data_IF_390283601863
#
_entry.id   IF_390283601863
#
_cell.length_a   1.000
_cell.length_b   1.000
_cell.length_c   1.000
_cell.angle_alpha   90.00
_cell.angle_beta   90.00
_cell.angle_gamma   90.00
#
_symmetry.space_group_name_H-M   'P 1'
#
loop_
_entity.id
_entity.type
_entity.pdbx_description
1 polymer ?
#
# COMPACT_ATOMS: atom_id res chain seq x y z
N UNK A 1 -20.82 14.95 7.36
CA UNK A 1 -19.90 15.49 6.29
C UNK A 1 -18.56 15.06 6.83
N UNK A 2 -18.48 13.59 6.46
CA UNK A 2 -17.51 12.98 6.13
C UNK A 2 -17.00 12.65 4.68
N UNK A 3 -17.25 13.36 3.77
CA UNK A 3 -17.70 12.98 2.49
C UNK A 3 -16.47 13.57 1.64
N UNK A 4 -15.75 14.64 2.52
CA UNK A 4 -14.43 15.35 2.19
C UNK A 4 -13.22 15.15 2.94
N UNK A 5 -13.28 14.01 3.91
CA UNK A 5 -11.93 14.17 4.51
C UNK A 5 -11.68 12.35 3.77
N UNK A 6 -10.29 12.48 4.36
CA UNK A 6 -9.43 11.52 4.29
C UNK A 6 -10.06 9.84 4.70
N UNK A 7 -11.04 10.01 5.67
CA UNK A 7 -11.59 9.08 6.30
C UNK A 7 -13.19 9.00 5.49
N UNK A 8 -13.67 9.22 4.30
CA UNK A 8 -14.55 8.88 3.56
C UNK A 8 -14.78 7.57 2.74
N UNK A 9 -13.30 7.15 2.76
CA UNK A 9 -13.48 5.85 1.90
C UNK A 9 -13.64 6.07 0.74
N UNK A 10 -13.26 6.82 0.23
CA UNK A 10 -13.25 6.77 -1.53
C UNK A 10 -12.01 6.20 -2.06
N UNK A 11 -12.02 5.95 -3.19
CA UNK A 11 -11.11 5.12 -4.17
C UNK A 11 -10.08 6.07 -4.41
N UNK A 12 -9.33 5.87 -4.78
CA UNK A 12 -7.75 6.91 -5.11
C UNK A 12 -8.35 7.61 -6.46
N UNK A 13 -8.80 8.80 -6.70
CA UNK A 13 -9.13 9.39 -7.49
C UNK A 13 -7.80 9.92 -8.45
N UNK A 14 -7.78 8.70 -10.04
CA UNK A 14 -6.44 9.93 -11.03
C UNK A 14 -7.00 11.00 -11.61
N UNK A 15 -6.68 11.91 -11.70
CA UNK A 15 -6.98 12.93 -12.54
C UNK A 15 -5.56 13.61 -13.05
N UNK A 16 -5.81 14.46 -13.89
CA UNK A 16 -4.43 15.21 -14.94
C UNK A 16 -3.46 15.66 -14.27
N UNK A 17 -3.29 15.95 -12.85
CA UNK A 17 -2.17 16.58 -12.13
C UNK A 17 -1.85 15.53 -11.43
N UNK A 18 -2.32 14.38 -11.25
CA UNK A 18 -1.65 13.45 -10.08
C UNK A 18 -2.10 11.69 -10.63
N UNK A 19 -1.16 10.67 -10.93
CA UNK A 19 -1.24 9.51 -10.71
C UNK A 19 -1.60 9.01 -9.42
N UNK A 20 -2.86 8.50 -9.10
CA UNK A 20 -2.64 7.79 -7.42
C UNK A 20 -2.81 6.53 -7.44
N UNK A 21 -2.17 5.73 -5.98
CA UNK A 21 -2.28 4.67 -6.07
C UNK A 21 -3.19 4.58 -4.67
N UNK A 22 -3.98 3.21 -4.81
CA UNK A 22 -4.90 3.43 -3.08
C UNK A 22 -3.94 2.34 -2.31
N UNK A 23 -3.75 2.23 -1.45
CA UNK A 23 -3.20 1.16 -0.33
C UNK A 23 -4.18 0.66 0.74
N UNK A 24 -5.17 -0.21 1.02
CA UNK A 24 -5.51 -0.52 1.62
C UNK A 24 -5.33 -1.54 2.31
N UNK A 25 -5.67 -1.40 3.86
CA UNK A 25 -5.06 -2.52 4.98
C UNK A 25 -5.88 -3.14 5.73
N UNK A 26 -6.15 -4.64 5.60
CA UNK A 26 -7.26 -4.76 6.69
C UNK A 26 -6.13 -5.92 7.29
N UNK A 27 -6.95 -6.05 8.70
CA UNK A 27 -6.54 -7.10 9.92
C UNK A 27 -7.25 -8.76 9.29
N UNK A 28 -6.47 -9.39 9.44
CA UNK A 28 -6.86 -10.85 8.98
C UNK A 28 -7.43 -11.62 10.23
N UNK A 29 -6.53 -10.96 11.22
CA UNK A 29 -6.84 -11.93 12.82
C UNK A 29 -7.40 -11.41 13.74
N UNK A 30 -8.23 -10.30 13.51
CA UNK A 30 -9.24 -9.41 14.60
C UNK A 30 -8.14 -9.39 15.95
N UNK A 31 -7.57 -8.99 15.91
CA UNK A 31 -6.46 -8.75 16.69
C UNK A 31 -6.46 -7.36 16.77
N UNK A 32 -5.79 -6.72 17.96
CA UNK A 32 -6.48 -5.61 18.26
C UNK A 32 -4.59 -4.59 18.23
N UNK A 33 -3.64 -5.32 17.72
CA UNK A 33 -2.31 -5.22 17.35
C UNK A 33 -1.71 -3.73 16.08
N UNK A 34 -3.25 -3.66 15.59
CA UNK A 34 -3.13 -2.73 14.11
C UNK A 34 -2.21 -1.25 14.69
N UNK A 35 -2.07 -0.79 16.08
CA UNK A 35 -1.08 0.24 16.44
C UNK A 35 0.09 0.08 16.09
N UNK A 36 0.82 -1.21 16.08
CA UNK A 36 2.31 -1.69 15.85
C UNK A 36 2.57 -1.85 13.94
N UNK A 37 1.68 -1.95 13.67
CA UNK A 37 1.89 -1.95 11.79
C UNK A 37 2.17 -0.63 11.75
N UNK A 38 3.76 -0.97 11.57
CA UNK A 38 4.59 0.26 10.59
C UNK A 38 4.21 0.08 9.23
N UNK A 39 4.01 1.16 8.79
CA UNK A 39 3.87 1.14 6.97
C UNK A 39 4.30 2.29 6.79
N UNK A 40 5.19 2.01 5.41
CA UNK A 40 6.16 3.03 5.28
C UNK A 40 6.31 2.89 3.41
N UNK A 41 5.29 3.64 2.68
CA UNK A 41 4.92 3.44 1.68
C UNK A 41 6.63 4.75 0.84
N UNK A 42 6.69 4.19 -0.23
CA UNK A 42 7.70 5.56 -0.91
C UNK A 42 7.04 5.58 -2.61
N UNK A 43 6.82 6.70 -3.42
CA UNK A 43 6.76 6.38 -4.56
C UNK A 43 7.96 7.45 -5.27
N UNK A 44 8.06 7.04 -6.51
CA UNK A 44 8.92 7.73 -7.56
C UNK A 44 8.58 7.77 -8.44
N UNK A 45 9.23 8.23 -9.61
CA UNK A 45 9.55 8.46 -11.20
C UNK A 45 10.33 8.00 -11.34
N UNK A 46 10.30 6.99 -12.40
CA UNK A 46 10.96 6.37 -12.93
C UNK A 46 11.39 7.32 -14.48
N UNK A 47 10.70 7.44 -15.16
CA UNK A 47 10.74 8.00 -16.34
C UNK A 47 9.09 9.28 -16.01
N UNK A 48 9.43 10.34 -16.52
CA UNK A 48 8.28 11.40 -16.34
C UNK A 48 9.06 12.50 -17.34
N UNK A 49 7.86 13.73 -18.05
CA UNK A 49 7.64 14.56 -18.16
C UNK A 49 7.14 15.02 -19.46
N UNK A 50 7.23 15.85 -20.51
CA UNK A 50 6.29 16.66 -21.54
C UNK A 50 6.68 15.70 -22.82
N UNK A 51 8.11 15.41 -22.72
CA UNK A 51 8.56 14.48 -24.15
C UNK A 51 8.59 13.33 -24.01
N UNK A 52 7.84 12.69 -22.62
CA UNK A 52 7.33 11.95 -22.79
C UNK A 52 6.22 10.61 -23.30
N UNK A 53 5.75 9.94 -24.57
CA UNK A 53 4.74 9.43 -24.66
C UNK A 53 4.27 8.79 -23.65
N UNK A 54 5.10 8.11 -22.81
CA UNK A 54 4.79 6.90 -21.64
C UNK A 54 5.59 7.66 -20.32
N UNK A 55 5.26 8.07 -19.57
CA UNK A 55 5.76 7.88 -17.71
C UNK A 55 5.44 6.56 -17.19
N UNK A 56 6.65 6.61 -15.93
CA UNK A 56 6.75 5.28 -15.60
C UNK A 56 6.98 5.19 -13.86
N UNK A 57 6.08 4.65 -13.32
CA UNK A 57 6.56 5.51 -11.52
C UNK A 57 6.47 4.14 -10.92
N UNK A 58 6.63 3.81 -10.08
CA UNK A 58 7.22 2.92 -8.46
C UNK A 58 6.99 3.36 -7.60
N UNK A 59 5.78 2.44 -6.96
CA UNK A 59 5.41 2.44 -5.67
C UNK A 59 6.31 1.36 -4.72
N UNK A 60 6.86 1.53 -3.73
CA UNK A 60 7.40 0.92 -2.33
C UNK A 60 6.71 1.42 -1.22
N UNK A 61 6.31 -0.49 -0.80
CA UNK A 61 6.06 -0.06 0.27
C UNK A 61 6.19 -1.22 0.85
N UNK A 62 7.19 -1.12 2.26
CA UNK A 62 6.77 -2.03 3.09
C UNK A 62 6.16 -1.73 4.66
N UNK A 63 5.70 -2.80 5.43
CA UNK A 63 4.84 -3.60 6.45
C UNK A 63 6.07 -4.22 7.12
N UNK A 64 5.95 -3.81 8.61
CA UNK A 64 6.86 -4.53 9.47
C UNK A 64 5.57 -4.54 11.02
N UNK A 65 5.80 -5.47 11.56
CA UNK A 65 4.95 -5.68 12.79
C UNK A 65 5.85 -4.91 13.80
N UNK A 66 5.67 -4.19 14.32
CA UNK A 66 6.58 -3.45 15.59
C UNK A 66 6.47 -3.73 16.91
N UNK A 67 5.50 -4.93 17.03
CA UNK A 67 5.08 -5.62 18.59
C UNK A 67 6.48 -5.64 19.35
N UNK A 68 6.87 -5.34 19.98
CA UNK A 68 7.89 -5.71 21.45
C UNK A 68 7.84 -7.45 21.83
N UNK A 69 8.73 -8.10 21.67
CA UNK A 69 7.96 -9.12 21.68
C UNK A 69 8.02 -9.85 23.36
N UNK A 70 8.86 -8.91 24.30
CA UNK A 70 8.24 -8.76 25.70
C UNK A 70 7.00 -8.31 25.90
N UNK A 71 6.39 -7.71 25.40
CA UNK A 71 4.98 -6.97 25.07
C UNK A 71 3.91 -7.92 24.84
N UNK A 72 3.88 -9.00 23.88
CA UNK A 72 3.35 -9.96 23.18
C UNK A 72 2.80 -10.52 24.23
N UNK A 73 3.55 -11.30 25.21
CA UNK A 73 4.03 -12.14 25.98
C UNK A 73 2.77 -11.74 27.43
N UNK A 74 2.62 -10.61 27.37
CA UNK A 74 2.06 -10.08 28.95
C UNK A 74 0.80 -9.41 28.20
N UNK A 75 0.49 -9.16 27.10
CA UNK A 75 -1.65 -8.71 26.87
C UNK A 75 -1.66 -9.60 26.88
N UNK A 76 -3.05 -9.68 27.07
CA UNK A 76 -4.53 -10.22 27.27
C UNK A 76 -4.70 -11.03 25.93
N UNK A 77 -5.07 -12.41 26.03
CA UNK A 77 -5.50 -12.58 25.18
C UNK A 77 -6.62 -11.97 23.35
N UNK A 78 -7.46 -11.56 24.03
CA UNK A 78 -7.78 -10.38 22.77
C UNK A 78 -7.91 -9.81 22.49
N UNK A 79 -6.18 -9.22 23.05
CA UNK A 79 -5.47 -8.04 22.63
C UNK A 79 -4.11 -9.12 21.32
N UNK A 80 -3.74 -10.17 21.66
CA UNK A 80 -2.76 -10.43 20.60
C UNK A 80 -3.38 -11.57 20.01
N UNK A 81 -4.85 -11.68 19.73
CA UNK A 81 -4.89 -12.46 19.05
C UNK A 81 -4.60 -14.67 18.90
N UNK A 82 -3.91 -14.61 17.88
CA UNK A 82 -3.80 -16.33 17.82
C UNK A 82 -5.31 -17.24 17.71
N UNK A 83 -6.02 -16.58 16.91
CA UNK A 83 -7.20 -16.90 16.48
C UNK A 83 -6.76 -17.03 14.98
N UNK A 84 -7.86 -17.79 13.89
CA UNK A 84 -7.68 -18.16 12.59
C UNK A 84 -6.55 -18.60 11.99
N UNK A 85 -5.65 -19.18 12.67
CA UNK A 85 -4.52 -20.03 12.44
C UNK A 85 -3.36 -19.20 12.47
N UNK A 86 -3.35 -18.25 13.03
CA UNK A 86 -2.21 -17.60 12.96
C UNK A 86 -1.98 -17.45 14.59
N UNK A 87 -0.25 -17.42 14.75
CA UNK A 87 0.29 -17.10 16.20
C UNK A 87 -0.21 -16.10 16.86
N UNK A 88 -0.46 -16.00 17.92
CA UNK A 88 -0.24 -14.67 19.38
C UNK A 88 0.51 -13.73 19.23
N UNK A 89 0.22 -12.42 18.86
CA UNK A 89 1.25 -11.42 18.25
C UNK A 89 1.34 -11.45 17.19
N UNK A 90 1.79 -12.27 15.77
CA UNK A 90 1.49 -12.12 14.39
C UNK A 90 0.10 -11.57 13.85
N UNK A 91 0.54 -10.13 13.17
CA UNK A 91 -0.09 -9.84 12.31
C UNK A 91 -0.57 -10.11 11.19
N UNK A 92 -2.05 -10.97 10.41
CA UNK A 92 -2.09 -11.17 8.85
C UNK A 92 -2.70 -9.87 8.66
N UNK A 93 -1.71 -9.35 7.49
CA UNK A 93 -2.20 -8.19 7.05
C UNK A 93 -2.84 -8.19 5.37
N UNK A 94 -3.77 -8.39 4.91
CA UNK A 94 -4.87 -8.43 3.73
C UNK A 94 -4.09 -6.93 3.18
N UNK A 95 -3.45 -7.19 2.35
CA UNK A 95 -3.63 -5.89 1.44
C UNK A 95 -4.41 -5.77 0.29
N UNK A 96 -4.61 -4.37 0.22
CA UNK A 96 -4.91 -4.27 -1.63
C UNK A 96 -4.57 -2.94 -2.04
N UNK A 97 -3.83 -3.46 -3.59
CA UNK A 97 -3.58 -1.78 -3.96
C UNK A 97 -4.01 -1.98 -5.27
N UNK A 98 -4.80 -0.42 -5.58
CA UNK A 98 -5.51 0.02 -6.45
C UNK A 98 -4.39 1.00 -7.10
N UNK A 99 -4.05 0.41 -8.49
CA UNK A 99 -3.09 0.76 -9.60
C UNK A 99 -3.98 2.23 -10.07
N UNK A 100 -3.17 3.15 -10.56
CA UNK A 100 -4.08 4.38 -11.25
C UNK A 100 -4.68 3.65 -12.36
N UNK A 101 -6.13 4.44 -12.51
CA UNK A 101 -6.70 4.70 -13.87
C UNK A 101 -5.66 4.55 -15.18
N UNK A 102 -5.65 3.19 -15.84
CA UNK A 102 -5.32 3.50 -17.47
C UNK A 102 -4.14 3.21 -17.20
N UNK A 103 -3.50 2.73 -15.81
CA UNK A 103 -2.08 2.39 -16.38
C UNK A 103 -1.62 1.07 -15.76
N UNK A 104 -0.69 0.63 -17.33
CA UNK A 104 -0.33 -0.78 -16.98
C UNK A 104 0.91 -1.04 -16.42
N UNK A 105 0.52 -2.52 -15.59
CA UNK A 105 1.65 -2.84 -14.68
C UNK A 105 2.48 -3.38 -15.52
N UNK A 106 3.90 -2.86 -14.79
CA UNK A 106 5.42 -3.89 -15.79
C UNK A 106 5.90 -4.74 -15.17
N UNK A 107 6.12 -4.46 -13.44
CA UNK A 107 6.65 -5.18 -13.05
C UNK A 107 5.85 -5.37 -11.49
N UNK A 108 6.02 -6.46 -10.70
CA UNK A 108 5.31 -6.76 -9.56
C UNK A 108 6.47 -7.52 -8.77
N UNK A 109 6.91 -7.37 -7.54
CA UNK A 109 7.52 -7.85 -6.77
C UNK A 109 7.34 -7.88 -5.03
N UNK A 110 7.15 -8.74 -4.38
CA UNK A 110 6.84 -9.55 -3.24
C UNK A 110 7.66 -10.15 -2.50
N UNK A 111 8.15 -9.92 -1.43
CA UNK A 111 9.33 -10.22 -0.36
C UNK A 111 8.56 -12.11 -0.18
N UNK A 112 9.86 -12.74 -0.14
CA UNK A 112 9.05 -14.18 0.04
C UNK A 112 8.49 -15.28 -1.00
N UNK A 113 8.29 -16.10 -0.90
CA UNK A 113 7.47 -16.54 -1.94
C UNK A 113 6.01 -16.37 -2.14
N UNK A 114 5.27 -15.34 -1.54
CA UNK A 114 3.88 -15.17 -1.82
C UNK A 114 3.75 -14.67 -3.54
N UNK A 115 2.83 -14.81 -3.96
CA UNK A 115 1.97 -14.04 -4.60
C UNK A 115 1.25 -13.04 -5.30
N UNK A 116 1.10 -12.67 -5.90
CA UNK A 116 -0.12 -11.61 -5.59
C UNK A 116 -1.75 -12.28 -6.51
N UNK A 117 -2.96 -11.85 -5.73
CA UNK A 117 -4.05 -12.46 -6.49
C UNK A 117 -4.18 -10.68 -7.57
N UNK A 118 -5.08 -11.14 -8.26
CA UNK A 118 -5.32 -9.64 -8.97
C UNK A 118 -6.69 -9.90 -9.31
N UNK A 119 -7.71 -8.81 -9.38
CA UNK A 119 -8.68 -8.50 -9.81
C UNK A 119 -9.07 -6.52 -10.55
N UNK A 120 -10.04 -6.95 -10.84
CA UNK A 120 -10.21 -5.63 -11.11
C UNK A 120 -11.89 -4.62 -10.27
N UNK A 121 -11.88 -3.67 -9.81
CA UNK A 121 -12.94 -2.86 -9.54
C UNK A 121 -13.43 -1.57 -10.26
N UNK A 122 -14.59 -1.94 -11.04
CA UNK A 122 -14.52 -0.25 -11.93
C UNK A 122 -13.38 -0.43 -13.17
N UNK A 123 -12.93 0.57 -13.07
CA UNK A 123 -12.14 0.53 -14.14
C UNK A 123 -10.34 0.26 -13.42
N UNK A 124 -10.55 0.16 -12.24
CA UNK A 124 -9.35 -0.27 -11.40
C UNK A 124 -8.84 -0.68 -11.55
N UNK A 125 -7.43 -1.23 -11.51
CA UNK A 125 -6.60 -2.64 -11.35
C UNK A 125 -6.21 -3.10 -9.72
N UNK A 126 -6.41 -3.93 -9.13
CA UNK A 126 -6.34 -4.39 -8.11
C UNK A 126 -5.57 -5.07 -7.89
N UNK A 127 -4.81 -5.33 -7.32
CA UNK A 127 -3.48 -6.58 -6.86
C UNK A 127 -3.72 -6.67 -5.12
N UNK A 128 -3.44 -7.92 -4.91
CA UNK A 128 -3.87 -8.21 -3.25
C UNK A 128 -3.12 -9.45 -3.11
N UNK A 129 -2.50 -9.35 -1.52
CA UNK A 129 -1.83 -10.14 -0.99
C UNK A 129 -2.06 -10.27 0.45
N UNK A 130 -2.24 -11.51 1.36
CA UNK A 130 -1.94 -11.90 2.70
C UNK A 130 -0.21 -12.05 3.08
N UNK A 131 -0.17 -10.99 4.34
CA UNK A 131 1.69 -11.50 4.84
C UNK A 131 0.88 -11.56 6.07
N UNK A 132 1.61 -12.65 6.98
CA UNK A 132 1.47 -12.85 8.09
C UNK A 132 2.90 -12.13 9.09
N UNK A 133 3.14 -11.71 9.76
CA UNK A 133 4.20 -10.66 10.28
C UNK A 133 4.23 -10.97 11.69
N UNK A 134 5.38 -12.08 12.36
CA UNK A 134 5.79 -12.60 13.67
C UNK A 134 5.73 -10.97 14.22
N UNK A 135 6.01 -10.59 15.68
CA UNK A 135 7.16 -9.51 16.13
C UNK A 135 8.05 -9.55 15.48
N UNK A 136 8.72 -7.78 14.99
CA UNK A 136 10.07 -7.95 14.22
C UNK A 136 9.55 -8.37 12.75
N UNK A 137 9.09 -8.73 12.27
CA UNK A 137 9.45 -9.26 10.80
C UNK A 137 9.01 -8.19 9.80
N UNK A 138 8.95 -8.21 8.63
CA UNK A 138 8.57 -7.11 7.60
C UNK A 138 8.33 -7.83 6.69
N UNK A 139 7.63 -7.59 5.80
CA UNK A 139 7.53 -7.31 3.92
C UNK A 139 7.56 -6.22 3.11
N UNK A 140 7.69 -6.78 2.15
CA UNK A 140 8.25 -5.13 1.04
C UNK A 140 7.44 -5.87 0.13
N UNK A 141 6.58 -4.84 -0.89
CA UNK A 141 6.13 -4.69 -2.37
C UNK A 141 6.59 -3.86 -2.81
N UNK A 142 7.21 -4.23 -4.20
CA UNK A 142 7.73 -2.71 -5.23
C UNK A 142 6.59 -3.19 -6.47
N UNK A 143 5.84 -2.23 -7.01
CA UNK A 143 5.45 -2.61 -8.04
C UNK A 143 5.59 -1.02 -9.34
N UNK A 144 5.80 -1.49 -10.60
CA UNK A 144 6.35 -0.76 -11.59
C UNK A 144 4.94 -0.35 -12.47
N UNK A 145 4.33 0.48 -12.69
CA UNK A 145 3.36 0.67 -13.76
C UNK A 145 4.00 1.49 -14.98
N UNK A 146 3.11 2.10 -15.77
CA UNK A 146 3.32 2.96 -16.89
C UNK A 146 2.40 3.20 -17.14
N UNK A 147 2.36 4.54 -17.37
CA UNK A 147 1.06 5.27 -17.48
C UNK A 147 0.73 5.88 -19.18
N UNK A 148 0.41 5.08 -20.04
CA UNK A 148 0.65 5.53 -21.17
C UNK A 148 -0.45 6.70 -21.69
N UNK A 149 -0.05 7.73 -22.69
CA UNK A 149 -0.87 8.88 -22.80
C UNK A 149 -1.40 9.83 -21.62
N UNK A 150 -0.51 9.89 -20.73
CA UNK A 150 -0.54 10.84 -19.38
C UNK A 150 0.71 10.89 -18.98
N UNK A 151 0.93 12.25 -18.57
CA UNK A 151 2.02 12.59 -17.91
C UNK A 151 1.50 13.58 -16.89
N UNK A 152 1.28 13.37 -15.95
CA UNK A 152 0.94 13.85 -14.86
C UNK A 152 2.11 14.50 -13.99
N UNK A 153 2.24 15.62 -13.42
CA UNK A 153 2.78 16.01 -12.76
C UNK A 153 3.21 15.69 -11.20
N UNK A 154 2.73 15.04 -10.76
CA UNK A 154 2.57 14.03 -9.20
C UNK A 154 2.40 12.58 -9.53
N UNK A 155 3.29 11.39 -9.08
CA UNK A 155 2.62 10.55 -8.60
C UNK A 155 2.46 10.10 -6.80
N UNK A 156 1.37 9.43 -6.44
CA UNK A 156 0.76 9.84 -5.11
C UNK A 156 -0.05 8.44 -4.41
N UNK A 157 0.63 8.06 -3.55
CA UNK A 157 0.64 6.88 -2.69
C UNK A 157 -0.53 7.36 -1.48
N UNK A 158 -1.87 6.92 -1.74
CA UNK A 158 -2.48 7.47 -0.64
C UNK A 158 -3.27 5.69 0.28
N UNK A 159 -2.93 5.99 1.49
CA UNK A 159 -3.33 5.00 2.30
C UNK A 159 -4.39 4.82 2.67
N UNK A 160 -5.49 4.15 3.20
CA UNK A 160 -6.01 3.52 4.42
C UNK A 160 -5.39 4.25 5.58
N UNK A 161 -6.40 5.16 6.38
CA UNK A 161 -5.62 6.05 7.66
C UNK A 161 -5.24 5.04 8.44
N UNK A 162 -4.08 5.07 9.23
CA UNK A 162 -3.32 4.08 10.10
C UNK A 162 -2.69 5.57 11.09
N UNK A 163 -1.88 4.83 12.04
CA UNK A 163 -1.02 5.53 12.64
C UNK A 163 -0.02 5.84 11.66
N UNK A 164 0.30 7.25 11.11
CA UNK A 164 1.02 7.27 10.44
C UNK A 164 0.91 8.34 9.33
N UNK A 165 2.04 8.50 8.08
CA UNK A 165 1.62 9.33 6.81
C UNK A 165 0.11 8.65 6.10
N UNK A 166 -0.25 9.19 5.84
CA UNK A 166 -1.79 8.76 5.58
C UNK A 166 -1.14 8.71 3.57
N UNK A 167 -0.17 9.77 3.13
CA UNK A 167 0.18 9.96 1.94
C UNK A 167 1.59 10.42 1.63
N UNK A 168 2.11 9.48 0.27
CA UNK A 168 3.12 9.90 -0.16
C UNK A 168 3.11 10.86 -1.47
N UNK A 169 4.01 11.63 -1.83
CA UNK A 169 4.06 12.32 -3.19
C UNK A 169 5.34 12.52 -4.06
N UNK A 170 5.60 12.03 -4.91
CA UNK A 170 6.51 12.44 -6.02
C UNK A 170 6.15 13.52 -7.19
N UNK A 171 7.25 14.80 -6.85
CA UNK A 171 6.87 15.67 -8.44
C UNK A 171 7.61 15.18 -9.27
N UNK A 172 7.08 15.63 -10.63
CA UNK A 172 8.18 15.40 -11.56
C UNK A 172 9.22 16.79 -11.91
N UNK A 173 10.50 15.96 -11.84
CA UNK A 173 11.58 17.03 -12.08
C UNK A 173 11.84 17.46 -13.47
N UNK A 174 10.90 17.98 -14.32
CA UNK A 174 11.70 17.86 -15.61
C UNK A 174 12.50 18.74 -15.53
N UNK A 175 13.49 18.11 -16.12
CA UNK A 175 15.27 18.40 -16.39
C UNK A 175 14.97 19.80 -17.12
N UNK A 176 15.32 20.89 -17.00
CA UNK A 176 15.19 22.10 -17.59
C UNK A 176 16.49 21.83 -17.87
#
# INVERSE_FOLDING_TARGET
MLAETTLSGHRPITDEDAARFGVYLNDGTGSKLGYYLDVAPQVEWKRCGPDQVTSEATLNLTLTNTVPAETAVNLPGAIVGGNYGVPAATLRVVTYIYLPVGANLLSSELSGNLGFGSGSDGEYRVLSFATDLAPGDSTSVALTVSLPNANPDQVIAQLTPAFGETSVVATCESSR
#
